data_IF_089586353711
#
_entry.id   IF_089586353711
#
_cell.length_a   1.000
_cell.length_b   1.000
_cell.length_c   1.000
_cell.angle_alpha   90.00
_cell.angle_beta   90.00
_cell.angle_gamma   90.00
#
_symmetry.space_group_name_H-M   'P 1'
#
loop_
_entity.id
_entity.type
_entity.pdbx_description
1 polymer ?
#
# COMPACT_ATOMS: atom_id res chain seq x y z
N UNK A 1 -13.63 10.32 13.01
CA UNK A 1 -13.97 10.03 11.73
C UNK A 1 -13.27 10.78 10.58
N UNK A 2 -12.70 9.61 9.89
CA UNK A 2 -11.54 10.45 9.32
C UNK A 2 -11.54 8.93 8.12
N UNK A 3 -13.10 8.51 7.42
CA UNK A 3 -12.86 8.10 6.44
C UNK A 3 -13.13 8.77 4.95
N UNK A 4 -12.51 8.75 4.15
CA UNK A 4 -12.68 8.62 2.72
C UNK A 4 -11.42 9.64 1.81
N UNK A 5 -10.49 10.18 2.86
CA UNK A 5 -10.06 11.71 2.30
C UNK A 5 -8.65 11.15 0.97
N UNK A 6 -8.45 9.38 1.09
CA UNK A 6 -7.56 9.28 0.33
C UNK A 6 -7.88 8.24 -0.93
N UNK A 7 -9.09 8.04 -0.40
CA UNK A 7 -9.63 6.84 -1.45
C UNK A 7 -10.29 7.10 -2.83
N UNK A 8 -10.23 8.04 -3.17
CA UNK A 8 -10.64 8.93 -4.65
C UNK A 8 -9.95 9.52 -5.12
N UNK A 9 -8.17 10.09 -4.97
CA UNK A 9 -7.45 10.76 -5.69
C UNK A 9 -6.87 10.02 -6.79
N UNK A 10 -7.01 11.24 -7.96
CA UNK A 10 -6.53 11.12 -9.31
C UNK A 10 -4.74 10.94 -9.75
N UNK A 11 -4.78 10.48 -10.11
CA UNK A 11 -2.91 10.59 -11.03
C UNK A 11 -1.81 11.38 -10.55
N UNK A 12 -2.61 12.37 -10.07
CA UNK A 12 -1.81 13.82 -9.60
C UNK A 12 -1.89 14.49 -8.10
N UNK A 13 -0.86 14.12 -7.67
CA UNK A 13 -0.59 14.62 -5.81
C UNK A 13 -0.75 15.93 -5.68
N UNK A 14 -0.92 16.84 -7.21
CA UNK A 14 -0.32 18.10 -6.65
C UNK A 14 -1.28 19.04 -5.92
N UNK A 15 -2.31 18.36 -5.03
CA UNK A 15 -3.12 19.08 -4.13
C UNK A 15 -2.58 18.43 -2.70
N UNK A 16 -2.34 16.88 -2.52
CA UNK A 16 -2.11 16.67 -1.07
C UNK A 16 -1.31 17.11 -0.07
N UNK A 17 -0.08 17.38 -0.88
CA UNK A 17 0.91 18.73 -0.23
C UNK A 17 -0.12 19.61 0.44
N UNK A 18 -0.48 20.89 -0.13
CA UNK A 18 -1.16 21.70 0.38
C UNK A 18 -2.21 21.47 1.36
N UNK A 19 -3.31 20.24 0.81
CA UNK A 19 -3.69 20.31 1.79
C UNK A 19 -3.07 20.01 3.56
N UNK A 20 -1.95 18.92 3.27
CA UNK A 20 -1.28 18.93 4.80
C UNK A 20 -0.75 19.93 5.21
N UNK A 21 -0.21 20.65 4.69
CA UNK A 21 -0.07 22.32 4.50
C UNK A 21 -1.23 23.26 5.70
N UNK A 22 -2.13 23.01 4.85
CA UNK A 22 -3.82 23.31 5.31
C UNK A 22 -4.16 22.69 6.74
N UNK A 23 -3.40 21.19 6.96
CA UNK A 23 -3.99 20.74 8.03
C UNK A 23 -3.98 21.62 9.81
N UNK A 24 -5.03 21.61 10.44
CA UNK A 24 -4.98 21.36 11.43
C UNK A 24 -3.67 20.23 12.32
N UNK A 25 -3.05 21.02 12.60
CA UNK A 25 -1.66 19.80 13.13
C UNK A 25 -1.62 20.09 15.13
N UNK A 26 -2.73 21.17 15.27
CA UNK A 26 -3.29 21.13 16.84
C UNK A 26 -2.95 22.39 17.30
N UNK A 27 -3.16 22.88 18.57
CA UNK A 27 -3.30 24.04 18.92
C UNK A 27 -1.91 25.00 19.05
N UNK A 28 -0.94 23.59 18.80
CA UNK A 28 0.62 24.54 18.68
C UNK A 28 1.24 24.07 17.71
N UNK A 29 1.63 25.40 17.39
CA UNK A 29 2.07 25.62 15.70
C UNK A 29 2.95 24.58 15.24
N UNK A 30 2.79 23.12 15.23
CA UNK A 30 3.05 22.22 15.28
C UNK A 30 4.29 22.03 13.67
N UNK A 31 3.28 22.51 12.76
CA UNK A 31 3.98 22.85 11.44
C UNK A 31 5.12 23.85 11.71
N UNK A 32 6.65 23.87 11.14
CA UNK A 32 7.91 24.50 11.52
C UNK A 32 8.05 24.12 13.07
N UNK A 33 7.90 23.01 14.24
CA UNK A 33 8.36 22.73 15.37
C UNK A 33 8.51 21.32 15.27
N UNK A 34 8.06 20.41 14.57
CA UNK A 34 8.36 19.29 14.77
C UNK A 34 8.39 18.49 13.16
N UNK A 35 7.67 18.88 12.25
CA UNK A 35 6.91 18.58 10.97
C UNK A 35 7.28 19.70 9.96
N UNK A 36 8.55 19.16 9.02
CA UNK A 36 9.23 19.65 7.64
C UNK A 36 8.15 18.76 7.16
N UNK A 37 7.96 19.79 6.06
CA UNK A 37 7.36 19.22 4.46
C UNK A 37 8.36 19.46 3.09
N UNK A 38 9.14 18.03 3.02
CA UNK A 38 9.96 18.24 1.59
C UNK A 38 9.46 17.90 0.18
N UNK A 39 10.40 17.73 -0.50
CA UNK A 39 10.83 16.81 -1.69
C UNK A 39 11.35 15.47 -1.04
N UNK A 40 11.25 14.78 -2.12
CA UNK A 40 12.08 13.44 -2.62
C UNK A 40 13.48 13.37 -2.25
N UNK A 41 14.70 12.96 -1.74
CA UNK A 41 15.92 13.62 -2.01
C UNK A 41 16.29 13.51 -1.04
N UNK A 42 18.07 12.79 -1.18
CA UNK A 42 18.85 13.11 0.33
C UNK A 42 19.23 14.44 1.05
N UNK A 43 18.86 15.60 0.06
CA UNK A 43 19.02 17.05 0.51
C UNK A 43 17.87 17.72 1.23
N UNK A 44 16.37 17.00 1.46
CA UNK A 44 15.71 17.17 2.34
C UNK A 44 15.71 16.33 3.39
N UNK A 45 17.01 15.67 3.99
CA UNK A 45 17.37 15.00 5.16
C UNK A 45 18.10 15.97 5.88
N UNK A 46 17.74 16.38 7.36
CA UNK A 46 18.63 17.27 8.02
C UNK A 46 18.56 16.65 9.20
N UNK A 47 19.81 17.25 10.00
CA UNK A 47 20.37 16.24 11.28
C UNK A 47 19.05 15.85 12.17
N UNK A 48 18.78 16.93 12.26
CA UNK A 48 17.44 16.68 13.61
C UNK A 48 16.19 15.80 13.24
N UNK A 49 16.44 15.72 11.73
CA UNK A 49 14.90 14.97 11.68
C UNK A 49 15.25 13.36 11.79
N UNK A 50 13.87 12.68 12.57
CA UNK A 50 14.04 11.48 13.36
C UNK A 50 13.26 10.23 12.48
N UNK A 51 12.42 11.11 11.70
CA UNK A 51 11.36 10.18 11.30
C UNK A 51 11.16 10.59 9.32
N UNK A 52 10.95 9.66 8.41
CA UNK A 52 10.50 10.24 7.29
C UNK A 52 9.32 9.79 6.69
N UNK A 53 8.07 10.31 6.43
CA UNK A 53 7.29 9.84 5.80
C UNK A 53 6.76 10.48 4.43
N UNK A 54 7.17 9.24 3.30
CA UNK A 54 6.86 9.20 1.94
C UNK A 54 5.37 9.20 1.04
N UNK A 55 4.65 10.20 1.19
CA UNK A 55 2.86 9.59 0.73
C UNK A 55 3.22 9.53 -0.68
N UNK A 56 2.27 8.70 -1.18
CA UNK A 56 2.22 8.04 -1.97
C UNK A 56 3.25 8.50 -3.01
N UNK A 57 4.85 7.98 -2.90
CA UNK A 57 5.68 8.24 -4.25
C UNK A 57 5.53 7.55 -5.32
N UNK A 58 5.65 7.97 -6.48
CA UNK A 58 5.24 7.40 -7.61
C UNK A 58 6.62 7.94 -8.50
N UNK A 59 6.63 6.85 -9.04
CA UNK A 59 7.42 6.97 -10.64
C UNK A 59 6.79 7.47 -11.80
N UNK A 60 7.04 8.38 -12.23
CA UNK A 60 6.47 9.24 -14.00
C UNK A 60 7.07 8.80 -15.00
N UNK A 61 6.47 8.96 -16.05
CA UNK A 61 7.40 8.84 -17.31
C UNK A 61 7.93 9.46 -17.66
N UNK A 62 9.35 9.46 -17.76
CA UNK A 62 10.60 10.11 -17.63
C UNK A 62 11.32 10.35 -16.01
N UNK A 63 10.37 10.51 -15.09
CA UNK A 63 11.01 11.02 -13.98
C UNK A 63 10.86 9.63 -12.98
N UNK A 64 11.81 9.16 -12.92
CA UNK A 64 11.96 7.70 -12.01
C UNK A 64 12.64 8.26 -10.69
N UNK A 65 12.02 7.99 -9.70
CA UNK A 65 12.27 8.90 -8.26
C UNK A 65 13.27 7.95 -7.11
N UNK A 66 13.67 6.65 -7.95
CA UNK A 66 14.23 5.58 -7.08
C UNK A 66 15.97 6.12 -6.48
N UNK A 67 16.24 6.97 -7.98
CA UNK A 67 17.82 7.27 -7.13
C UNK A 67 17.57 8.54 -6.15
N UNK A 68 16.75 9.48 -6.27
CA UNK A 68 16.00 10.15 -5.04
C UNK A 68 15.89 9.21 -3.91
N UNK A 69 14.53 8.52 -3.48
CA UNK A 69 14.75 7.89 -2.97
C UNK A 69 15.71 6.99 -2.15
N UNK A 70 16.95 6.85 -3.61
CA UNK A 70 17.86 6.00 -2.76
C UNK A 70 19.08 6.81 -1.78
N UNK A 71 19.45 8.00 -2.59
CA UNK A 71 19.78 9.17 -1.68
C UNK A 71 19.23 9.52 -0.68
N UNK A 72 17.88 9.52 0.11
CA UNK A 72 17.24 10.25 1.07
C UNK A 72 17.55 8.91 2.26
N UNK A 73 17.24 7.82 1.68
CA UNK A 73 17.84 6.60 2.60
C UNK A 73 18.87 6.63 3.34
N UNK A 74 19.91 6.43 2.21
CA UNK A 74 21.38 6.93 2.38
C UNK A 74 21.56 8.01 3.27
N UNK A 75 20.84 9.35 3.21
CA UNK A 75 21.09 10.13 4.08
C UNK A 75 20.32 10.09 5.35
N UNK A 76 19.45 9.07 5.45
CA UNK A 76 18.26 8.53 6.31
C UNK A 76 19.74 7.91 7.43
N UNK A 77 20.34 7.22 6.93
CA UNK A 77 20.97 5.98 7.31
C UNK A 77 19.86 5.21 8.45
N UNK A 78 20.38 5.36 9.48
CA UNK A 78 19.54 4.15 10.54
C UNK A 78 18.30 4.80 11.14
N UNK A 79 17.87 5.99 10.44
CA UNK A 79 16.34 6.73 10.69
C UNK A 79 15.06 6.16 9.71
N UNK A 80 14.26 5.75 10.56
CA UNK A 80 13.19 4.88 9.43
C UNK A 80 12.34 6.09 8.84
N UNK A 81 12.70 5.22 7.30
CA UNK A 81 11.92 5.99 6.39
C UNK A 81 10.36 5.16 5.95
N UNK A 82 8.95 5.65 6.04
CA UNK A 82 8.00 4.92 5.80
C UNK A 82 7.30 5.19 3.87
N UNK A 83 7.16 4.33 3.91
CA UNK A 83 6.00 4.78 2.31
C UNK A 83 4.62 4.43 3.09
N UNK A 84 3.79 5.36 2.22
CA UNK A 84 2.27 5.32 2.27
C UNK A 84 2.01 5.10 0.72
N UNK A 85 1.20 4.00 0.62
CA UNK A 85 0.68 3.52 -0.84
C UNK A 85 1.45 3.78 -1.72
N UNK A 86 3.05 3.88 -1.84
CA UNK A 86 4.11 3.31 -2.50
C UNK A 86 3.75 2.98 -3.93
N UNK A 87 3.50 3.79 -5.11
CA UNK A 87 3.80 3.23 -6.43
C UNK A 87 5.11 3.28 -7.09
N UNK A 88 6.03 2.61 -6.78
CA UNK A 88 7.09 2.43 -7.18
C UNK A 88 7.49 1.49 -8.88
N UNK A 89 6.75 0.66 -9.13
CA UNK A 89 6.66 0.06 -10.45
C UNK A 89 6.67 0.72 -11.58
N UNK A 90 7.75 0.43 -12.45
CA UNK A 90 8.24 1.35 -13.72
C UNK A 90 7.41 1.51 -14.35
N UNK A 91 6.72 2.91 -15.14
CA UNK A 91 6.02 3.33 -15.97
C UNK A 91 6.78 3.32 -17.68
N UNK A 92 6.69 2.52 -18.31
CA UNK A 92 7.52 2.15 -19.58
C UNK A 92 6.87 3.60 -20.52
N UNK A 93 7.85 4.36 -21.17
CA UNK A 93 7.46 5.70 -21.85
C UNK A 93 6.79 4.64 -22.98
N UNK A 94 5.54 5.61 -23.91
CA UNK A 94 4.40 5.01 -24.88
C UNK A 94 5.39 4.66 -26.26
N UNK A 95 6.76 5.04 -26.16
CA UNK A 95 7.87 5.24 -27.22
C UNK A 95 8.46 4.14 -27.34
N UNK A 96 8.15 2.70 -26.78
CA UNK A 96 9.33 1.58 -26.58
C UNK A 96 10.74 1.89 -26.64
N UNK A 97 11.38 2.88 -26.31
CA UNK A 97 12.87 3.29 -26.29
C UNK A 97 13.38 3.10 -25.37
N UNK A 98 13.67 2.03 -24.60
CA UNK A 98 14.74 1.50 -23.85
C UNK A 98 14.62 2.65 -22.48
N UNK A 99 14.02 1.66 -21.40
CA UNK A 99 15.01 2.22 -19.76
C UNK A 99 14.96 0.36 -19.16
N UNK A 100 15.50 0.03 -20.05
CA UNK A 100 15.96 -1.45 -19.76
C UNK A 100 17.16 -1.34 -18.39
N UNK A 101 18.42 -0.73 -18.99
CA UNK A 101 20.00 -0.67 -18.00
C UNK A 101 19.15 -0.19 -16.95
N UNK A 102 19.40 -1.04 -15.65
CA UNK A 102 19.95 -0.49 -14.20
C UNK A 102 17.95 -0.69 -13.72
N UNK A 103 17.08 -1.13 -14.48
CA UNK A 103 15.73 -1.44 -14.21
C UNK A 103 15.54 -2.08 -13.36
N UNK A 104 15.92 -3.40 -13.37
CA UNK A 104 16.10 -4.60 -12.11
C UNK A 104 17.06 -4.48 -11.17
N UNK A 105 17.96 -3.14 -11.44
CA UNK A 105 18.55 -2.84 -9.61
C UNK A 105 17.51 -1.75 -9.03
N UNK A 106 16.47 -1.05 -9.61
CA UNK A 106 15.27 0.01 -9.38
C UNK A 106 14.81 -0.92 -8.88
N UNK A 107 13.87 -1.67 -9.35
CA UNK A 107 12.93 -3.11 -8.80
C UNK A 107 13.48 -3.62 -7.54
N UNK A 108 14.78 -4.02 -7.20
CA UNK A 108 15.50 -5.12 -6.31
C UNK A 108 15.45 -3.95 -5.47
N UNK A 109 15.49 -2.52 -5.39
CA UNK A 109 15.52 -1.46 -4.49
C UNK A 109 14.03 -1.45 -4.31
N UNK A 110 13.46 -0.89 -5.07
CA UNK A 110 12.08 -0.56 -4.49
C UNK A 110 11.27 -2.04 -3.66
N UNK A 111 11.95 -3.35 -3.60
CA UNK A 111 11.65 -4.72 -3.24
C UNK A 111 11.92 -4.42 -1.78
N UNK A 112 12.86 -3.78 -1.49
CA UNK A 112 13.89 -4.25 -0.21
C UNK A 112 13.15 -3.62 1.06
N UNK A 113 11.87 -2.37 0.54
CA UNK A 113 10.93 -1.73 1.40
C UNK A 113 10.20 -3.13 2.04
N UNK A 114 9.64 -3.70 3.77
CA UNK A 114 9.04 -4.52 3.66
C UNK A 114 8.19 -3.61 4.30
N UNK A 115 6.78 -4.85 3.99
CA UNK A 115 5.58 -3.78 4.66
C UNK A 115 5.56 -3.93 6.19
N UNK A 116 5.43 -3.13 6.54
CA UNK A 116 4.87 -2.85 8.28
C UNK A 116 3.31 -2.90 8.58
N UNK A 117 2.52 -1.94 7.95
CA UNK A 117 1.21 -1.98 7.68
C UNK A 117 0.28 -2.37 6.55
N UNK A 118 -0.77 -2.99 6.74
CA UNK A 118 -1.51 -3.13 5.24
C UNK A 118 -3.17 -3.02 5.65
N UNK A 119 -3.79 -2.12 5.18
CA UNK A 119 -5.28 -2.27 5.52
C UNK A 119 -6.14 -2.39 3.89
N UNK A 120 -7.05 -3.01 4.13
CA UNK A 120 -7.89 -3.41 2.81
C UNK A 120 -9.50 -3.54 2.96
N UNK A 121 -10.53 -2.39 2.67
CA UNK A 121 -11.55 -2.90 2.89
C UNK A 121 -12.12 -3.53 1.39
N UNK A 122 -12.71 -4.69 1.82
CA UNK A 122 -13.37 -5.69 0.76
C UNK A 122 -14.84 -5.37 0.65
N UNK A 123 -15.32 -5.31 -0.61
CA UNK A 123 -16.76 -4.56 -1.21
C UNK A 123 -17.07 -6.16 -2.30
N UNK A 124 -18.44 -5.81 -2.29
CA UNK A 124 -19.03 -7.16 -3.14
C UNK A 124 -18.42 -6.40 -4.97
N UNK A 125 -18.05 -7.46 -5.57
CA UNK A 125 -17.70 -7.41 -6.90
C UNK A 125 -18.32 -6.25 -7.98
N UNK A 126 -18.09 -5.33 -8.68
CA UNK A 126 -18.90 -4.39 -9.02
C UNK A 126 -19.74 -3.10 -8.08
N UNK A 127 -19.54 -3.24 -6.82
CA UNK A 127 -19.46 -1.83 -6.32
C UNK A 127 -18.81 -1.59 -5.29
N UNK A 128 -18.74 -0.31 -4.38
CA UNK A 128 -17.82 0.26 -3.38
C UNK A 128 -18.55 0.08 -1.96
N UNK A 129 -19.54 -0.20 -2.49
CA UNK A 129 -20.99 -0.84 -1.03
C UNK A 129 -21.89 -1.95 -1.59
N UNK A 130 -22.14 -2.82 -0.75
CA UNK A 130 -21.74 -2.41 1.06
C UNK A 130 -20.42 -3.32 1.19
N UNK A 131 -19.39 -2.95 2.15
CA UNK A 131 -18.75 -3.86 2.73
C UNK A 131 -18.50 -4.45 2.84
N UNK A 132 -18.35 -5.54 3.07
CA UNK A 132 -18.16 -6.72 3.08
C UNK A 132 -17.43 -7.14 4.81
N UNK A 133 -16.29 -6.44 4.45
CA UNK A 133 -15.49 -6.92 5.52
C UNK A 133 -13.40 -6.11 4.97
N UNK A 134 -12.60 -6.58 6.49
CA UNK A 134 -11.40 -5.89 5.64
C UNK A 134 -10.53 -6.69 5.78
N UNK A 135 -9.26 -6.87 4.86
CA UNK A 135 -8.14 -7.41 5.51
C UNK A 135 -7.48 -6.48 5.93
N UNK A 136 -6.53 -7.29 6.83
CA UNK A 136 -5.75 -6.31 7.85
C UNK A 136 -4.44 -6.91 8.33
N UNK A 137 -3.10 -6.28 8.34
CA UNK A 137 -2.33 -6.78 8.90
C UNK A 137 -0.89 -5.49 9.58
N UNK A 138 -0.33 -6.34 10.33
CA UNK A 138 0.47 -5.29 11.18
C UNK A 138 1.49 -5.90 11.51
N UNK A 139 2.79 -5.33 11.10
CA UNK A 139 4.24 -6.52 11.32
C UNK A 139 4.24 -6.16 12.84
N UNK A 140 4.57 -7.63 13.72
CA UNK A 140 5.08 -8.76 13.14
C UNK A 140 3.89 -9.38 12.76
N UNK A 141 2.77 -9.57 13.12
CA UNK A 141 1.70 -10.18 13.65
C UNK A 141 1.27 -10.89 11.84
N UNK A 142 0.05 -11.48 11.94
CA UNK A 142 -0.54 -12.62 10.67
C UNK A 142 -1.20 -11.48 10.26
N UNK A 143 -1.60 -11.55 8.52
CA UNK A 143 -2.76 -11.13 8.31
C UNK A 143 -4.02 -11.63 8.67
N UNK A 144 -5.01 -10.67 8.78
CA UNK A 144 -6.63 -10.98 9.38
C UNK A 144 -7.33 -10.81 8.32
N UNK A 145 -8.49 -11.42 8.38
CA UNK A 145 -9.50 -11.20 7.26
C UNK A 145 -10.68 -11.03 8.93
N UNK A 146 -11.24 -9.76 8.42
CA UNK A 146 -12.86 -9.65 9.09
C UNK A 146 -13.39 -9.51 8.38
N UNK A 147 -14.72 -9.54 9.23
CA UNK A 147 -16.40 -9.66 8.22
C UNK A 147 -17.42 -8.68 8.90
N UNK A 148 -17.77 -7.70 8.10
CA UNK A 148 -18.36 -7.01 8.71
C UNK A 148 -19.86 -7.59 8.99
N UNK A 149 -20.62 -7.21 10.35
CA UNK A 149 -21.77 -7.81 10.88
C UNK A 149 -22.88 -6.80 11.28
N UNK A 150 -23.60 -7.13 11.13
CA UNK A 150 -24.49 -5.97 12.52
C UNK A 150 -24.81 -6.64 13.64
N UNK A 151 -24.92 -5.82 14.62
CA UNK A 151 -25.28 -5.82 15.92
C UNK A 151 -26.92 -6.22 15.91
N UNK A 152 -27.28 -6.43 16.84
CA UNK A 152 -28.96 -6.83 17.35
C UNK A 152 -29.64 -5.32 17.34
N UNK A 153 -28.92 -4.39 17.52
CA UNK A 153 -29.73 -2.93 17.78
C UNK A 153 -28.95 -1.93 16.24
N UNK A 154 -28.30 -2.47 15.31
CA UNK A 154 -28.21 -2.08 13.98
C UNK A 154 -27.09 -1.36 14.08
N UNK A 155 -25.78 -1.97 14.98
CA UNK A 155 -24.70 -0.97 14.99
C UNK A 155 -23.29 -2.28 14.21
N UNK A 156 -22.62 -1.53 13.38
CA UNK A 156 -21.92 -2.24 12.94
C UNK A 156 -20.43 -2.61 13.36
N UNK A 157 -19.94 -4.45 13.15
CA UNK A 157 -18.86 -4.59 14.19
C UNK A 157 -18.57 -5.30 13.28
N UNK A 158 -17.17 -5.27 13.01
CA UNK A 158 -15.53 -6.53 12.65
C UNK A 158 -15.97 -7.10 13.73
N UNK A 159 -15.84 -8.59 13.09
CA UNK A 159 -15.52 -9.78 13.66
C UNK A 159 -14.04 -11.09 12.51
N UNK A 160 -13.30 -11.07 13.46
CA UNK A 160 -12.20 -11.96 12.78
C UNK A 160 -12.33 -13.06 12.36
N UNK A 161 -12.49 -13.47 11.13
CA UNK A 161 -13.08 -14.47 10.16
C UNK A 161 -12.05 -15.78 9.91
N UNK A 162 -10.80 -14.99 9.53
CA UNK A 162 -9.59 -15.95 9.27
C UNK A 162 -8.35 -15.38 9.50
N UNK A 163 -7.28 -16.05 10.13
CA UNK A 163 -5.91 -15.42 10.00
C UNK A 163 -4.81 -16.04 8.84
N UNK A 164 -4.19 -15.25 8.27
CA UNK A 164 -3.14 -16.01 7.36
C UNK A 164 -1.58 -15.58 7.49
N UNK A 165 -0.90 -16.35 7.54
CA UNK A 165 0.91 -15.85 7.13
C UNK A 165 1.21 -15.47 6.59
N UNK A 166 0.55 -15.50 5.52
CA UNK A 166 1.21 -14.48 4.01
C UNK A 166 -0.15 -13.73 3.55
N UNK A 167 0.23 -12.56 2.82
CA UNK A 167 -1.09 -12.08 1.64
C UNK A 167 -1.97 -13.03 1.53
N UNK A 168 -3.25 -13.40 1.81
CA UNK A 168 -4.14 -14.32 1.06
C UNK A 168 -4.00 -13.78 -0.42
N UNK A 169 -4.92 -14.90 -1.29
CA UNK A 169 -5.30 -14.65 -2.94
C UNK A 169 -6.42 -14.05 -2.68
N UNK A 170 -7.09 -13.93 -3.58
CA UNK A 170 -8.37 -13.45 -3.77
C UNK A 170 -9.32 -14.48 -3.37
N UNK A 171 -8.70 -16.15 -4.23
CA UNK A 171 -9.86 -17.23 -3.81
C UNK A 171 -10.09 -17.44 -2.42
N UNK A 172 -8.63 -17.61 -1.49
CA UNK A 172 -8.27 -17.71 -0.04
C UNK A 172 -9.43 -16.91 0.68
N UNK A 173 -9.68 -15.32 0.41
CA UNK A 173 -10.29 -14.49 1.24
C UNK A 173 -11.77 -14.76 0.98
N UNK A 174 -12.66 -15.66 -0.70
CA UNK A 174 -13.65 -15.98 -1.27
C UNK A 174 -14.01 -17.55 -0.35
N UNK A 175 -13.20 -18.42 -0.27
CA UNK A 175 -13.32 -19.35 0.90
C UNK A 175 -13.50 -19.52 1.85
N UNK A 176 -12.94 -18.41 2.50
CA UNK A 176 -12.88 -18.04 3.82
C UNK A 176 -14.45 -17.37 4.07
N UNK A 177 -14.69 -16.64 3.10
CA UNK A 177 -16.28 -15.97 3.44
C UNK A 177 -17.52 -16.96 2.89
N UNK A 178 -17.32 -17.94 2.19
CA UNK A 178 -18.28 -18.93 2.15
C UNK A 178 -18.17 -19.97 3.13
N UNK A 179 -17.00 -20.15 3.78
CA UNK A 179 -16.68 -20.52 5.19
C UNK A 179 -16.45 -22.24 4.34
N UNK A 180 -15.52 -22.47 3.43
CA UNK A 180 -14.81 -23.66 2.99
C UNK A 180 -13.84 -23.63 3.76
N UNK A 181 -14.24 -25.31 3.82
CA UNK A 181 -12.30 -25.46 4.54
C UNK A 181 -11.08 -25.10 3.68
N UNK A 182 -10.39 -24.66 4.28
CA UNK A 182 -8.72 -24.00 3.37
C UNK A 182 -8.30 -25.38 2.45
N UNK A 183 -9.06 -25.55 1.51
CA UNK A 183 -8.29 -26.61 0.49
C UNK A 183 -6.43 -26.85 0.21
N UNK A 184 -6.04 -27.27 1.12
CA UNK A 184 -4.81 -28.13 1.66
C UNK A 184 -4.52 -28.99 0.02
N UNK A 185 -4.78 -29.32 -1.13
CA UNK A 185 -5.13 -29.70 -2.25
C UNK A 185 -5.29 -28.87 -3.31
N UNK A 186 -4.49 -27.20 -3.34
CA UNK A 186 -4.22 -26.76 -4.40
C UNK A 186 -2.62 -26.87 -5.06
N UNK A 187 -2.66 -28.39 -4.83
CA UNK A 187 -1.25 -28.87 -5.35
C UNK A 187 -0.91 -28.19 -6.86
N UNK A 188 -0.15 -27.36 -7.05
CA UNK A 188 -0.12 -26.77 -8.31
C UNK A 188 -0.79 -27.83 -9.87
N UNK A 189 -2.04 -26.45 -9.82
CA UNK A 189 -2.44 -27.00 -11.32
C UNK A 189 -1.35 -26.25 -12.50
N UNK A 190 -0.63 -27.69 -12.92
CA UNK A 190 0.59 -27.35 -13.65
C UNK A 190 -0.21 -26.62 -14.90
N UNK A 191 0.80 -26.19 -16.06
CA UNK A 191 0.32 -25.48 -16.94
C UNK A 191 -0.68 -26.41 -17.98
N UNK A 192 -0.72 -27.90 -18.17
CA UNK A 192 -1.67 -28.23 -18.36
C UNK A 192 -3.13 -28.00 -18.23
N UNK A 193 -3.70 -27.68 -17.03
CA UNK A 193 -5.20 -27.39 -16.91
C UNK A 193 -5.48 -26.04 -17.88
N UNK A 194 -5.03 -25.33 -18.63
CA UNK A 194 -5.51 -24.49 -19.67
C UNK A 194 -6.25 -25.12 -20.74
N UNK A 195 -5.32 -26.54 -21.22
CA UNK A 195 -5.84 -27.09 -22.64
C UNK A 195 -6.87 -28.15 -22.30
N UNK A 196 -7.42 -28.49 -21.35
CA UNK A 196 -8.84 -29.39 -21.39
C UNK A 196 -10.26 -29.06 -21.74
N UNK A 197 -10.18 -27.63 -22.07
CA UNK A 197 -11.00 -26.27 -22.03
C UNK A 197 -11.38 -26.02 -23.36
N UNK A 198 -10.96 -26.77 -24.04
CA UNK A 198 -10.84 -26.14 -25.75
C UNK A 198 -11.12 -28.13 -26.58
N UNK A 199 -11.65 -28.58 -26.16
CA UNK A 199 -12.69 -29.70 -26.90
C UNK A 199 -14.28 -30.04 -26.50
#
# INVERSE_FOLDING_TARGET
MGEGALAGMPLQLAGTRKILEFMDWGEYEAMGTFINIGSIGGKEVEEQDDLFILVAPQNAVGNCIIDDLRAMTDAAGNRPVILINPRLKDLPASSGIMQTMGRDKRLEYASSFENCYFFRLLYYAGTQYPIMGALRFSYPYRYELYKRVEDPYGKEKYVILSTFPEKPSIDEVNDAFEGKPRNESKKTVGFWGFLSGIF
#
